data_IF_365422215781
#
_entry.id   IF_365422215781
#
_cell.length_a   1.000
_cell.length_b   1.000
_cell.length_c   1.000
_cell.angle_alpha   90.00
_cell.angle_beta   90.00
_cell.angle_gamma   90.00
#
_symmetry.space_group_name_H-M   'P 1'
#
loop_
_entity.id
_entity.type
_entity.pdbx_description
1 polymer ?
#
# COMPACT_ATOMS: atom_id res chain seq x y z
N UNK A 1 27.67 2.78 4.58
CA UNK A 1 27.66 3.12 5.32
C UNK A 1 26.64 2.28 6.45
N UNK A 2 26.28 2.06 7.77
CA UNK A 2 24.98 1.74 8.08
C UNK A 2 23.82 2.32 8.03
N UNK A 3 22.54 2.42 7.16
CA UNK A 3 21.60 2.96 6.96
C UNK A 3 20.67 3.07 8.59
N UNK A 4 21.32 4.35 8.74
CA UNK A 4 20.72 4.36 10.23
C UNK A 4 18.57 4.16 9.72
N UNK A 5 17.80 3.15 10.34
CA UNK A 5 16.26 3.42 10.31
C UNK A 5 15.68 4.68 10.39
N UNK A 6 16.08 5.38 10.92
CA UNK A 6 15.73 7.05 11.42
C UNK A 6 15.37 7.39 9.91
N UNK A 7 16.42 7.63 9.00
CA UNK A 7 16.53 8.10 7.79
C UNK A 7 15.65 7.61 7.14
N UNK A 8 14.84 6.51 7.04
CA UNK A 8 13.53 5.72 6.31
C UNK A 8 12.52 6.72 6.31
N UNK A 9 11.65 7.20 5.64
CA UNK A 9 9.85 7.69 5.96
C UNK A 9 9.28 6.96 6.26
N UNK A 10 8.53 7.09 7.76
CA UNK A 10 7.58 6.55 8.76
C UNK A 10 7.05 5.43 7.77
N UNK A 11 6.62 5.55 7.20
CA UNK A 11 5.71 4.36 6.13
C UNK A 11 6.63 3.26 5.29
N UNK A 12 8.08 3.65 5.77
CA UNK A 12 9.55 2.18 4.73
C UNK A 12 9.94 2.04 5.94
N UNK A 13 10.26 2.14 7.37
CA UNK A 13 10.96 1.58 8.65
C UNK A 13 10.95 0.12 8.85
N UNK A 14 9.47 -0.57 8.01
CA UNK A 14 9.36 -1.71 8.44
C UNK A 14 8.92 -2.37 7.13
N UNK A 15 9.30 -3.84 6.61
CA UNK A 15 8.74 -4.57 6.01
C UNK A 15 7.30 -4.78 6.19
N UNK A 16 7.18 -4.99 6.83
CA UNK A 16 5.34 -5.24 7.61
C UNK A 16 4.53 -3.92 7.03
N UNK A 17 5.24 -3.07 7.27
CA UNK A 17 4.41 -1.60 6.99
C UNK A 17 4.29 -1.17 5.66
N UNK A 18 5.46 -1.76 4.73
CA UNK A 18 5.73 -1.81 3.22
C UNK A 18 4.40 -2.96 2.75
N UNK A 19 4.53 -4.28 3.21
CA UNK A 19 3.52 -5.43 2.74
C UNK A 19 2.37 -4.65 2.79
N UNK A 20 2.07 -4.13 4.40
CA UNK A 20 0.37 -3.60 4.23
C UNK A 20 0.34 -2.16 3.17
N UNK A 21 1.41 -1.93 2.93
CA UNK A 21 0.70 -0.38 1.94
C UNK A 21 0.38 -1.10 0.69
N UNK A 22 1.54 -2.46 0.33
CA UNK A 22 1.03 -3.03 -1.13
C UNK A 22 -0.13 -3.86 -1.31
N UNK A 23 -0.36 -4.13 0.11
CA UNK A 23 -1.59 -5.50 -0.11
C UNK A 23 -3.10 -4.50 -0.11
N UNK A 24 -2.70 -3.49 1.28
CA UNK A 24 -3.83 -2.17 1.08
C UNK A 24 -4.15 -1.73 -0.34
N UNK A 25 -3.10 -1.37 -1.17
CA UNK A 25 -3.31 -0.54 -2.43
C UNK A 25 -4.23 -1.83 -3.62
N UNK A 26 -3.21 -2.61 -3.36
CA UNK A 26 -4.39 -3.79 -4.52
C UNK A 26 -5.82 -4.06 -3.63
N UNK A 27 -6.00 -3.91 -2.60
CA UNK A 27 -7.51 -4.40 -1.82
C UNK A 27 -7.96 -3.07 -2.74
N UNK A 28 -7.56 -1.91 -2.09
CA UNK A 28 -8.38 -0.72 -2.82
C UNK A 28 -8.68 -0.75 -4.29
N UNK A 29 -7.91 -1.18 -5.36
CA UNK A 29 -8.02 -1.19 -6.72
C UNK A 29 -8.79 -1.96 -7.20
N UNK A 30 -8.85 -3.76 -6.70
CA UNK A 30 -10.11 -4.56 -6.36
C UNK A 30 -11.28 -3.93 -6.10
N UNK A 31 -11.85 -2.70 -5.02
CA UNK A 31 -12.52 -2.81 -4.62
C UNK A 31 -12.92 -1.35 -5.76
N UNK A 32 -12.60 -0.37 -6.09
CA UNK A 32 -12.89 0.71 -7.12
C UNK A 32 -13.08 -0.06 -8.09
N UNK A 33 -12.48 -0.54 -8.55
CA UNK A 33 -12.79 -1.59 -9.95
C UNK A 33 -14.06 -2.11 -9.46
N UNK A 34 -14.59 -3.45 -9.16
CA UNK A 34 -15.31 -3.45 -8.68
C UNK A 34 -16.90 -2.64 -8.59
N UNK A 35 -16.59 -1.65 -7.59
CA UNK A 35 -17.88 -0.35 -8.09
C UNK A 35 -17.97 -0.17 -8.91
N UNK A 36 -16.77 0.39 -9.87
CA UNK A 36 -17.19 1.25 -10.63
C UNK A 36 -17.50 0.45 -12.33
N UNK A 37 -17.61 -0.97 -12.39
CA UNK A 37 -18.02 -2.31 -13.47
C UNK A 37 -19.86 -2.19 -12.95
N UNK A 38 -19.64 -2.04 -11.34
CA UNK A 38 -21.38 -2.20 -11.12
C UNK A 38 -21.76 -1.03 -11.46
N UNK A 39 -21.26 0.10 -10.90
CA UNK A 39 -21.99 1.59 -11.79
C UNK A 39 -21.69 1.31 -12.81
N UNK A 40 -21.23 1.27 -13.67
CA UNK A 40 -21.16 1.73 -15.34
C UNK A 40 -22.42 0.29 -16.24
N UNK A 41 -21.95 -1.13 -15.54
CA UNK A 41 -23.50 -2.11 -16.20
C UNK A 41 -24.82 -1.55 -15.77
#
# INVERSE_FOLDING_TARGET
>A
MPENPTDLPPFARSWAQLYAIVVGSLTAEIIVFYLLMRWLS
#
